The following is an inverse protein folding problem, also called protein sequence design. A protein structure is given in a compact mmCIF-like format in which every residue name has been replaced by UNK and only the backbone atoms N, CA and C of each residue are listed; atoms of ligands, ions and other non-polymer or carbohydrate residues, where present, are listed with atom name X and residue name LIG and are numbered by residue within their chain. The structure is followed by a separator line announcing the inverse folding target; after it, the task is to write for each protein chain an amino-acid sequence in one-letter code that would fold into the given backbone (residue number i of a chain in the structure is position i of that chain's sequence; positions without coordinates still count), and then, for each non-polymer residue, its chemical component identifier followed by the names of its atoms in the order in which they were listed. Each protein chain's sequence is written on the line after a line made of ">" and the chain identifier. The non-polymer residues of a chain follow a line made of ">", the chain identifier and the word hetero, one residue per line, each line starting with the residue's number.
data_IF_221283362355
#
_entry.id   IF_221283362355
#
_cell.length_a   1.000
_cell.length_b   1.000
_cell.length_c   1.000
_cell.angle_alpha   90.00
_cell.angle_beta   90.00
_cell.angle_gamma   90.00
#
_symmetry.space_group_name_H-M   'P 1'
#
loop_
_entity.id
_entity.type
_entity.pdbx_description
1 polymer ?
#
# COMPACT_ATOMS: atom_id res chain seq x y z
N UNK A 1 -2.96 -21.66 -8.37
CA UNK A 1 -2.76 -22.51 -7.15
C UNK A 1 -1.56 -21.52 -6.78
N UNK A 2 -1.52 -22.07 -4.86
CA UNK A 2 -0.51 -20.98 -4.22
C UNK A 2 0.61 -22.06 -4.27
N UNK A 3 2.11 -21.68 -3.88
CA UNK A 3 3.26 -21.80 -3.80
C UNK A 3 4.17 -21.51 -2.15
N UNK A 4 4.70 -22.53 -1.63
CA UNK A 4 5.63 -21.98 -0.65
C UNK A 4 7.11 -21.94 -0.75
N UNK A 5 7.26 -21.22 -0.57
CA UNK A 5 9.18 -21.00 -1.40
C UNK A 5 9.76 -20.46 -0.38
N UNK A 6 10.84 -21.39 0.09
CA UNK A 6 12.09 -20.56 1.18
C UNK A 6 13.33 -21.17 0.12
N UNK A 7 14.61 -20.10 0.03
CA UNK A 7 15.55 -20.41 -0.65
C UNK A 7 15.29 -20.68 -2.22
N UNK A 8 16.10 -22.23 -2.27
CA UNK A 8 15.66 -23.01 -3.20
C UNK A 8 15.34 -23.53 -3.18
N UNK A 9 13.96 -23.90 -2.35
CA UNK A 9 12.79 -24.98 -2.28
C UNK A 9 11.55 -24.14 -2.60
N UNK A 10 11.08 -24.82 -3.60
CA UNK A 10 9.68 -24.76 -3.89
C UNK A 10 8.50 -25.76 -3.63
N UNK A 11 7.33 -25.53 -3.35
CA UNK A 11 6.19 -26.80 -3.15
C UNK A 11 5.09 -25.86 -3.29
N UNK A 12 4.32 -26.83 -3.92
CA UNK A 12 2.79 -26.45 -4.29
C UNK A 12 2.07 -26.90 -2.81
N UNK A 13 0.80 -25.64 -2.89
CA UNK A 13 0.43 -25.74 -1.67
C UNK A 13 -1.55 -26.35 -1.78
N UNK A 14 -1.58 -27.85 -1.20
CA UNK A 14 -3.04 -27.77 -1.82
C UNK A 14 -4.45 -27.62 -1.24
N UNK A 15 -3.91 -27.29 0.29
CA UNK A 15 -5.05 -26.61 1.30
C UNK A 15 -4.08 -25.69 2.26
N UNK A 16 -5.20 -24.82 2.70
CA UNK A 16 -5.21 -23.95 4.08
C UNK A 16 -3.92 -24.54 5.13
N UNK A 17 -4.33 -25.90 5.68
CA UNK A 17 -3.33 -26.59 6.55
C UNK A 17 -1.99 -26.54 6.12
N UNK A 18 -1.92 -27.15 4.88
CA UNK A 18 -0.19 -26.99 3.96
C UNK A 18 -0.11 -25.86 4.21
N UNK A 19 -0.52 -24.96 3.64
CA UNK A 19 0.02 -23.12 3.71
C UNK A 19 0.32 -22.76 5.11
N UNK A 20 -0.29 -23.15 6.25
CA UNK A 20 -0.20 -22.50 7.52
C UNK A 20 0.88 -23.30 7.98
N UNK A 21 1.73 -24.55 7.64
CA UNK A 21 2.16 -25.34 8.10
C UNK A 21 3.71 -24.72 7.44
N UNK A 22 3.31 -24.65 6.42
CA UNK A 22 4.88 -24.08 5.20
C UNK A 22 5.32 -22.22 6.20
N UNK A 23 3.96 -21.79 6.24
CA UNK A 23 4.32 -20.63 6.59
C UNK A 23 5.30 -20.48 8.47
N UNK A 24 4.58 -21.66 8.96
CA UNK A 24 5.10 -21.90 10.44
C UNK A 24 6.81 -22.36 9.95
N UNK A 25 7.26 -23.10 9.30
CA UNK A 25 8.43 -23.61 8.44
C UNK A 25 9.36 -22.70 8.03
N UNK A 26 9.01 -21.04 7.92
CA UNK A 26 9.18 -20.07 7.36
C UNK A 26 9.51 -19.93 5.52
N UNK A 27 8.74 -20.78 5.43
CA UNK A 27 8.14 -20.15 3.87
C UNK A 27 7.43 -18.92 3.79
N UNK A 28 7.71 -18.58 2.50
CA UNK A 28 6.96 -16.79 1.50
C UNK A 28 5.67 -18.18 1.17
N UNK A 29 4.39 -17.07 1.08
CA UNK A 29 3.43 -17.74 0.06
C UNK A 29 3.19 -16.77 -1.13
N UNK A 30 3.58 -17.91 -1.94
CA UNK A 30 3.22 -17.26 -3.88
C UNK A 30 2.32 -17.49 -4.46
N UNK A 31 1.67 -16.66 -5.18
CA UNK A 31 1.00 -17.17 -6.63
C UNK A 31 1.24 -17.77 -7.51
N UNK A 32 1.22 -18.19 -8.74
CA UNK A 32 1.77 -19.19 -9.33
C UNK A 32 2.49 -17.97 -10.69
N UNK A 33 2.05 -16.64 -10.47
CA UNK A 33 3.19 -15.70 -11.27
C UNK A 33 4.19 -15.20 -10.11
N UNK A 34 4.63 -16.09 -9.25
CA UNK A 34 5.39 -15.68 -8.16
C UNK A 34 5.38 -14.22 -7.25
N UNK A 35 3.96 -13.55 -7.39
CA UNK A 35 3.87 -12.85 -6.42
C UNK A 35 3.47 -13.01 -5.00
N UNK A 36 4.46 -12.54 -3.72
CA UNK A 36 3.82 -12.53 -2.70
C UNK A 36 2.71 -12.45 -2.08
N UNK A 37 2.29 -13.39 -1.36
CA UNK A 37 0.71 -13.50 -0.91
C UNK A 37 0.64 -12.94 0.87
N UNK A 38 1.76 -13.82 1.69
CA UNK A 38 1.78 -14.26 2.82
C UNK A 38 3.51 -14.27 3.09
N UNK A 39 4.12 -13.46 4.10
CA UNK A 39 5.09 -13.68 4.29
C UNK A 39 5.13 -14.73 5.47
N UNK A 40 6.74 -15.53 5.72
CA UNK A 40 7.27 -16.46 6.39
C UNK A 40 6.79 -16.08 7.56
N UNK A 41 6.02 -16.60 8.85
CA UNK A 41 6.14 -16.67 10.15
C UNK A 41 7.75 -16.45 11.15
N UNK A 42 7.79 -15.66 11.84
CA UNK A 42 9.19 -15.03 12.58
C UNK A 42 10.14 -14.04 11.74
N UNK A 43 9.49 -13.19 10.38
CA UNK A 43 10.27 -12.76 9.85
C UNK A 43 9.89 -11.25 10.55
N UNK A 44 11.12 -10.60 10.95
CA UNK A 44 11.08 -9.34 12.03
C UNK A 44 11.61 -8.28 11.04
N UNK A 45 11.17 -7.02 11.43
CA UNK A 45 12.36 -5.59 10.99
C UNK A 45 12.21 -5.00 12.23
N UNK A 46 13.64 -4.23 12.38
CA UNK A 46 13.86 -3.13 13.36
C UNK A 46 12.96 -2.71 13.58
N UNK A 47 12.97 -2.44 14.97
CA UNK A 47 11.91 -1.93 15.44
C UNK A 47 12.17 0.07 15.31
N UNK A 48 13.01 0.81 15.33
CA UNK A 48 13.68 1.73 14.52
C UNK A 48 13.56 2.39 13.33
N UNK A 49 13.81 1.00 12.28
CA UNK A 49 12.92 1.17 11.14
C UNK A 49 11.68 1.00 10.89
N UNK A 50 11.06 0.05 11.43
CA UNK A 50 9.26 0.22 11.76
C UNK A 50 8.68 1.77 11.59
N UNK A 51 9.55 2.47 13.10
CA UNK A 51 9.03 3.30 13.54
C UNK A 51 9.15 4.80 12.49
N UNK A 52 10.56 4.98 11.83
CA UNK A 52 11.00 5.77 10.91
C UNK A 52 10.57 5.56 10.04
N UNK A 53 9.52 4.33 9.07
CA UNK A 53 8.61 4.36 7.83
C UNK A 53 7.32 4.72 8.27
N UNK A 54 6.96 4.53 9.66
CA UNK A 54 5.46 4.49 10.53
C UNK A 54 5.61 6.48 10.04
N UNK A 55 6.26 7.08 10.21
CA UNK A 55 6.57 8.66 10.83
C UNK A 55 6.63 9.03 9.46
N UNK A 56 7.31 8.41 8.55
CA UNK A 56 7.79 9.08 7.17
C UNK A 56 5.94 9.17 6.32
N UNK A 57 5.57 8.01 6.47
CA UNK A 57 3.90 7.75 6.36
C UNK A 57 2.93 8.82 6.44
N UNK A 58 2.79 9.04 8.01
CA UNK A 58 1.86 9.61 8.47
C UNK A 58 2.41 11.46 7.94
N UNK A 59 3.39 11.46 7.85
CA UNK A 59 3.87 12.89 7.08
C UNK A 59 3.12 13.09 5.81
N UNK A 60 3.64 11.99 4.99
CA UNK A 60 3.23 12.20 3.50
C UNK A 60 2.01 11.91 3.40
N UNK A 61 0.90 11.43 4.65
CA UNK A 61 -0.07 11.27 4.09
C UNK A 61 -1.03 12.78 5.06
N UNK A 62 -0.46 13.18 5.81
CA UNK A 62 -0.81 14.55 6.41
C UNK A 62 -0.67 15.94 5.16
N UNK A 63 0.67 15.67 4.71
CA UNK A 63 0.84 16.26 3.13
C UNK A 63 -0.13 16.02 1.96
N UNK A 64 -0.49 14.88 1.82
CA UNK A 64 -1.54 14.50 0.90
C UNK A 64 -2.44 15.32 1.26
N UNK A 65 -3.24 15.28 2.30
CA UNK A 65 -4.87 15.30 2.81
C UNK A 65 -4.98 17.22 2.14
N UNK A 66 -3.45 17.87 3.35
CA UNK A 66 -3.92 19.22 3.20
C UNK A 66 -3.73 19.93 1.48
N UNK A 67 -2.56 19.29 0.54
CA UNK A 67 -2.90 19.66 -1.30
C UNK A 67 -3.96 19.05 -1.55
N UNK A 68 -4.91 17.65 -1.17
CA UNK A 68 -6.00 17.55 -1.86
C UNK A 68 -7.12 18.52 -1.22
N UNK A 69 -6.97 18.88 -0.15
CA UNK A 69 -8.20 20.11 -0.03
C UNK A 69 -7.13 21.34 -0.69
N UNK A 70 -6.33 22.02 -0.85
CA UNK A 70 -5.76 23.43 -1.69
C UNK A 70 -6.34 23.16 -2.70
N UNK A 71 -6.11 22.13 -3.49
CA UNK A 71 -6.49 21.04 -5.27
C UNK A 71 -8.36 21.55 -4.78
N UNK A 72 -8.62 21.13 -4.13
CA UNK A 72 -10.58 21.64 -4.13
C UNK A 72 -10.80 22.43 -3.81
N UNK A 73 -10.39 23.86 -3.20
CA UNK A 73 -10.46 25.01 -2.95
C UNK A 73 -10.21 25.67 -4.05
N UNK A 74 -8.72 25.22 -4.92
CA UNK A 74 -8.36 26.49 -6.18
C UNK A 74 -9.10 25.72 -7.04
N UNK A 75 -9.73 24.96 -6.99
CA UNK A 75 -10.71 24.26 -8.64
C UNK A 75 -12.23 24.62 -8.25
N UNK A 76 -12.36 25.28 -6.60
CA UNK A 76 -13.92 25.94 -6.43
C UNK A 76 -13.90 27.27 -6.90
N UNK A 77 -12.47 27.77 -7.05
CA UNK A 77 -12.23 29.39 -6.84
C UNK A 77 -12.12 29.65 -8.41
N UNK A 78 -11.77 28.62 -9.33
CA UNK A 78 -11.73 28.93 -10.51
C UNK A 78 -12.92 28.97 -11.13
N UNK A 79 -14.09 28.76 -10.95
CA UNK A 79 -15.76 28.33 -11.05
C UNK A 79 -16.88 29.85 -11.06
N UNK A 80 -15.78 30.82 -10.42
CA UNK A 80 -16.29 31.85 -9.77
C UNK A 80 -16.06 33.28 -10.99
N UNK A 81 -15.34 33.54 -11.96
CA UNK A 81 -14.77 34.49 -13.03
C UNK A 81 -15.19 34.33 -14.07
N UNK A 82 -16.75 34.05 -14.08
CA UNK A 82 -17.27 34.53 -15.84
C UNK A 82 -17.36 36.18 -15.44
N UNK A 83 -16.35 37.15 -16.29
CA UNK A 83 -17.03 37.97 -16.08
C UNK A 83 -18.16 38.87 -16.94
N UNK A 84 -18.95 39.00 -16.08
CA UNK A 84 -20.08 39.59 -16.77
C UNK A 84 -19.67 41.15 -17.26
N UNK A 85 -19.66 41.12 -18.78
CA UNK A 85 -19.11 42.76 -19.64
C UNK A 85 -20.62 43.15 -19.70
N UNK A 86 -21.23 44.42 -19.01
CA UNK A 86 -21.99 45.31 -19.77
C UNK A 86 -23.53 45.46 -18.77
N UNK A 87 -23.15 47.05 -18.21
CA UNK A 87 -24.58 47.67 -17.67
C UNK A 87 -23.98 48.89 -18.57
N UNK A 88 -24.48 49.32 -19.58
CA UNK A 88 -24.28 49.86 -20.93
C UNK A 88 -25.03 50.67 -21.54
N UNK A 89 -26.07 51.98 -21.14
CA UNK A 89 -26.98 52.64 -21.89
C UNK A 89 -28.41 52.25 -21.62
#
# INVERSE_FOLDING_TARGET
>A
MLRAVKENREYNIANDVEKETYRARGFDIVDEKGNLKEHAIGKKVPLEEFETLKAERDKLAAENKELKKQIKELKKGDSGKENDPGKGE
#
